data_IF_000251848286
#
_entry.id   IF_000251848286
#
_cell.length_a   1.000
_cell.length_b   1.000
_cell.length_c   1.000
_cell.angle_alpha   90.00
_cell.angle_beta   90.00
_cell.angle_gamma   90.00
#
_symmetry.space_group_name_H-M   'P 1'
#
loop_
_entity.id
_entity.type
_entity.pdbx_description
1 polymer ?
#
# COMPACT_ATOMS: atom_id res chain seq x y z
N UNK A 1 22.35 -11.00 40.99
CA UNK A 1 22.96 -10.96 39.47
C UNK A 1 23.58 -9.83 38.45
N UNK A 2 25.14 -10.02 38.62
CA UNK A 2 25.63 -8.41 38.29
C UNK A 2 26.03 -8.44 36.97
N UNK A 3 25.46 -7.40 36.01
CA UNK A 3 25.42 -7.04 34.60
C UNK A 3 27.02 -6.70 33.90
N UNK A 4 27.14 -7.07 32.91
CA UNK A 4 28.55 -7.16 32.53
C UNK A 4 29.77 -6.06 32.49
N UNK A 5 30.47 -6.67 32.88
CA UNK A 5 31.64 -5.09 33.50
C UNK A 5 32.06 -4.24 32.20
N UNK A 6 31.45 -4.58 30.99
CA UNK A 6 32.23 -4.18 29.52
C UNK A 6 31.53 -2.84 29.24
N UNK A 7 31.78 -1.67 29.02
CA UNK A 7 31.10 -0.18 28.72
C UNK A 7 30.29 -0.80 27.08
N UNK A 8 28.97 -0.65 27.10
CA UNK A 8 28.24 -0.31 26.35
C UNK A 8 29.13 0.00 25.10
N UNK A 9 29.94 -0.62 24.25
CA UNK A 9 30.75 0.26 22.82
C UNK A 9 29.38 1.49 22.67
N UNK A 10 30.47 3.00 22.43
CA UNK A 10 30.15 3.83 22.09
C UNK A 10 29.50 3.71 20.40
N UNK A 11 28.46 3.85 19.75
CA UNK A 11 27.99 3.65 18.22
C UNK A 11 28.84 4.53 17.52
N UNK A 12 30.00 4.14 16.70
CA UNK A 12 31.08 4.68 15.73
C UNK A 12 29.90 5.93 15.58
N UNK A 13 30.47 7.20 15.78
CA UNK A 13 29.84 8.48 15.89
C UNK A 13 29.65 8.79 13.70
N UNK A 14 29.90 8.22 12.65
CA UNK A 14 29.52 7.46 11.53
C UNK A 14 28.32 7.15 11.27
N UNK A 15 27.08 6.27 12.06
CA UNK A 15 26.39 5.54 12.23
C UNK A 15 25.08 6.42 12.02
N UNK A 16 24.61 7.08 11.36
CA UNK A 16 23.16 7.65 11.92
C UNK A 16 22.33 6.77 12.05
N UNK A 17 21.87 6.16 13.14
CA UNK A 17 20.66 5.48 13.44
C UNK A 17 19.68 6.23 12.93
N UNK A 18 18.97 5.63 11.94
CA UNK A 18 17.97 6.28 10.87
C UNK A 18 16.83 6.29 11.59
N UNK A 19 15.91 7.42 11.32
CA UNK A 19 14.73 7.47 12.25
C UNK A 19 13.54 6.82 11.33
N UNK A 20 13.27 6.06 11.96
CA UNK A 20 11.92 5.72 11.26
C UNK A 20 10.82 6.30 10.62
N UNK A 21 10.23 5.98 9.24
CA UNK A 21 9.03 5.82 9.08
C UNK A 21 8.02 5.65 9.37
N UNK A 22 6.56 6.30 9.17
CA UNK A 22 5.85 5.45 9.81
C UNK A 22 4.78 6.05 8.48
N UNK A 23 3.61 5.07 8.28
CA UNK A 23 2.88 5.40 7.37
C UNK A 23 1.68 4.48 7.69
N UNK A 24 0.35 5.79 7.36
CA UNK A 24 -0.76 5.13 7.68
C UNK A 24 -1.51 4.91 6.31
N UNK A 25 -1.30 3.28 6.07
CA UNK A 25 -1.42 2.95 4.47
C UNK A 25 -1.45 1.13 4.96
N UNK A 26 -1.52 0.64 3.48
CA UNK A 26 -1.36 -0.83 3.32
C UNK A 26 -0.77 -1.45 2.38
N UNK A 27 -0.31 -2.29 2.90
CA UNK A 27 0.59 -3.37 1.84
C UNK A 27 1.00 -3.64 0.72
N UNK A 28 1.25 -3.89 -0.34
CA UNK A 28 1.02 -4.20 -1.46
C UNK A 28 1.98 -5.10 -2.09
N UNK A 29 2.18 -6.10 -2.82
CA UNK A 29 2.92 -7.03 -3.65
C UNK A 29 3.05 -6.01 -5.06
N UNK A 30 4.39 -6.13 -5.58
CA UNK A 30 4.62 -5.54 -6.50
C UNK A 30 4.07 -5.74 -7.73
N UNK A 31 3.72 -7.18 -8.10
CA UNK A 31 2.74 -7.42 -8.81
C UNK A 31 1.60 -7.37 -8.75
N UNK A 32 1.14 -6.85 -7.76
CA UNK A 32 -0.95 -5.96 -7.26
C UNK A 32 -0.55 -5.14 -8.02
N UNK A 33 0.40 -3.78 -7.45
CA UNK A 33 0.37 -2.94 -7.92
C UNK A 33 1.00 -2.34 -9.73
N UNK A 34 1.17 -3.28 -10.31
CA UNK A 34 1.31 -3.25 -11.58
C UNK A 34 0.44 -4.06 -12.25
N UNK A 35 -0.05 -4.89 -11.79
CA UNK A 35 -1.61 -5.13 -12.16
C UNK A 35 -2.78 -3.77 -11.94
N UNK A 36 -2.65 -3.37 -11.19
CA UNK A 36 -3.55 -2.12 -10.82
C UNK A 36 -3.48 -0.75 -11.75
N UNK A 37 -1.67 -0.76 -11.95
CA UNK A 37 -1.61 0.03 -13.10
C UNK A 37 -2.25 -0.13 -14.34
N UNK A 38 -2.28 -1.18 -15.19
CA UNK A 38 -2.81 -1.84 -16.28
C UNK A 38 -4.65 -1.49 -15.87
N UNK A 39 -5.07 -1.63 -14.65
CA UNK A 39 -6.56 -2.09 -14.45
C UNK A 39 -7.49 -0.12 -14.58
N UNK A 40 -5.81 0.61 -13.95
CA UNK A 40 -6.07 2.53 -14.18
C UNK A 40 -6.21 2.80 -15.60
N UNK A 41 -4.76 2.56 -16.26
CA UNK A 41 -4.72 2.50 -18.09
C UNK A 41 -3.65 1.72 -18.32
N UNK A 42 -3.97 1.67 -19.67
CA UNK A 42 -3.19 0.24 -20.23
C UNK A 42 -1.64 0.98 -20.83
N UNK A 43 -1.40 1.97 -20.82
CA UNK A 43 -0.09 2.63 -21.04
C UNK A 43 0.19 3.34 -19.05
N UNK A 44 -0.04 2.70 -18.62
CA UNK A 44 0.19 3.99 -17.21
C UNK A 44 1.90 2.92 -16.60
N UNK A 45 2.87 4.00 -16.38
CA UNK A 45 3.59 3.28 -15.14
C UNK A 45 3.04 3.56 -13.92
N UNK A 46 3.53 2.71 -13.12
CA UNK A 46 3.40 2.23 -11.64
C UNK A 46 3.69 4.10 -10.63
N UNK A 47 4.20 4.84 -11.15
CA UNK A 47 4.69 5.73 -10.77
C UNK A 47 3.92 6.85 -11.30
N UNK A 48 2.80 7.01 -12.32
CA UNK A 48 1.72 7.57 -12.44
C UNK A 48 0.80 7.21 -11.91
N UNK A 49 0.19 6.44 -10.88
CA UNK A 49 -1.01 6.04 -10.32
C UNK A 49 -1.46 7.25 -9.39
N UNK A 50 -0.36 8.02 -8.67
CA UNK A 50 -0.97 8.54 -7.97
C UNK A 50 -1.54 10.13 -8.50
N UNK A 51 -0.99 10.20 -9.75
CA UNK A 51 -1.16 11.73 -10.74
C UNK A 51 -2.57 11.00 -11.31
N UNK A 52 -2.88 10.01 -11.62
CA UNK A 52 -3.83 9.33 -11.96
C UNK A 52 -4.98 9.84 -11.35
N UNK A 53 -4.89 9.16 -10.00
CA UNK A 53 -6.06 9.35 -9.05
C UNK A 53 -6.36 10.59 -8.29
N UNK A 54 -5.58 11.53 -8.84
CA UNK A 54 -5.59 12.90 -8.71
C UNK A 54 -6.28 13.65 -9.66
N UNK A 55 -5.81 12.90 -11.09
CA UNK A 55 -6.64 13.67 -12.18
C UNK A 55 -8.45 13.29 -12.33
N UNK A 56 -8.41 12.26 -11.87
CA UNK A 56 -9.87 11.71 -11.54
C UNK A 56 -10.63 11.86 -10.62
N UNK A 57 -10.08 12.56 -9.59
CA UNK A 57 -10.41 13.15 -8.05
C UNK A 57 -10.87 14.61 -8.37
N UNK A 58 -9.87 15.26 -9.62
CA UNK A 58 -10.25 16.68 -10.36
C UNK A 58 -11.44 16.24 -11.20
N UNK A 59 -11.55 15.52 -11.90
CA UNK A 59 -12.45 15.32 -13.05
C UNK A 59 -14.18 15.28 -12.27
N UNK A 60 -13.90 14.30 -11.03
CA UNK A 60 -15.17 14.43 -10.43
C UNK A 60 -15.51 15.83 -9.65
N UNK A 61 -14.50 16.77 -10.21
CA UNK A 61 -15.35 18.28 -9.34
C UNK A 61 -14.09 18.85 -7.56
N UNK A 62 -13.24 17.77 -7.16
CA UNK A 62 -12.75 17.46 -6.35
C UNK A 62 -13.62 17.49 -4.86
N UNK A 63 -14.33 16.23 -4.97
CA UNK A 63 -15.33 16.06 -4.08
C UNK A 63 -14.35 15.99 -2.62
N UNK A 64 -14.84 16.48 -1.73
CA UNK A 64 -14.32 16.18 -0.11
C UNK A 64 -14.93 15.33 0.73
N UNK A 65 -14.42 14.68 1.69
CA UNK A 65 -13.03 14.72 2.00
C UNK A 65 -12.38 13.95 0.81
N UNK A 66 -10.85 14.01 0.84
CA UNK A 66 -9.70 13.30 0.13
C UNK A 66 -8.26 13.86 0.55
N UNK A 67 -7.69 12.61 0.67
CA UNK A 67 -6.13 12.74 0.75
C UNK A 67 -5.56 11.67 -0.51
N UNK A 68 -4.81 12.33 -1.48
CA UNK A 68 -4.08 11.47 -2.26
C UNK A 68 -2.98 10.02 -2.07
N UNK A 69 -3.79 8.95 -2.48
CA UNK A 69 -3.01 8.14 -2.23
C UNK A 69 -1.08 8.00 -2.74
N UNK A 70 -0.20 8.04 -1.59
CA UNK A 70 1.08 7.76 -2.25
C UNK A 70 1.69 6.56 -1.93
N UNK A 71 2.69 6.02 -2.79
CA UNK A 71 3.34 5.23 -2.42
C UNK A 71 4.92 5.02 -2.30
N UNK A 72 4.64 4.25 -1.28
CA UNK A 72 6.48 3.69 -0.32
C UNK A 72 7.09 2.78 -1.48
N UNK A 73 7.60 2.57 -1.94
CA UNK A 73 8.57 1.20 -2.14
C UNK A 73 9.77 0.80 -1.02
N UNK A 74 9.06 -0.59 -0.44
CA UNK A 74 9.97 -1.62 0.71
C UNK A 74 10.89 -1.87 0.62
N UNK A 75 11.49 -2.43 0.98
CA UNK A 75 13.29 -3.19 0.89
C UNK A 75 13.03 -4.42 0.28
N UNK A 76 11.74 -4.81 0.51
CA UNK A 76 11.88 -6.16 -0.02
C UNK A 76 11.34 -6.28 -1.67
N UNK A 77 10.92 -5.14 -2.30
CA UNK A 77 10.68 -4.90 -3.61
C UNK A 77 9.02 -4.69 -3.88
N UNK A 78 8.11 -4.98 -2.65
CA UNK A 78 6.74 -4.53 -2.67
C UNK A 78 6.45 -3.24 -2.16
N UNK A 79 5.12 -2.59 -1.96
CA UNK A 79 4.84 -1.33 -2.08
C UNK A 79 4.00 -1.21 -1.00
N UNK A 80 3.97 0.01 -0.29
CA UNK A 80 2.93 0.69 0.82
C UNK A 80 2.20 1.79 0.19
N UNK A 81 1.07 1.26 0.29
CA UNK A 81 0.47 3.07 -0.35
C UNK A 81 -0.76 3.46 0.65
N UNK A 82 -0.09 4.78 0.84
CA UNK A 82 -0.24 5.50 2.42
C UNK A 82 -0.91 7.15 1.99
N UNK A 83 -1.69 7.13 2.99
CA UNK A 83 -1.92 8.99 2.78
C UNK A 83 -1.44 9.64 3.85
N UNK A 84 -0.63 9.00 5.00
CA UNK A 84 -0.01 10.32 5.52
C UNK A 84 0.90 9.11 6.34
N UNK A 85 2.48 10.40 6.08
CA UNK A 85 3.54 10.18 6.68
C UNK A 85 4.27 10.68 7.92
N UNK A 86 4.41 10.09 9.18
CA UNK A 86 5.02 11.05 9.81
C UNK A 86 6.39 11.15 9.89
N UNK A 87 6.74 11.89 9.48
CA UNK A 87 8.51 12.44 9.64
C UNK A 87 8.95 13.06 10.68
N UNK A 88 10.18 12.58 11.25
CA UNK A 88 11.08 13.72 12.58
C UNK A 88 11.13 14.79 12.39
N UNK A 89 10.85 15.46 11.14
CA UNK A 89 11.70 17.06 10.64
C UNK A 89 11.01 18.10 10.71
N UNK A 90 8.99 17.91 10.89
CA UNK A 90 8.40 18.91 10.41
C UNK A 90 6.95 18.52 11.56
N UNK A 91 7.28 19.08 12.85
CA UNK A 91 5.77 18.54 13.63
C UNK A 91 4.47 19.37 13.76
N UNK A 92 4.61 20.90 12.93
CA UNK A 92 3.36 20.85 12.99
C UNK A 92 2.65 21.15 11.83
N UNK A 93 2.91 21.11 10.46
CA UNK A 93 2.50 20.54 9.01
C UNK A 93 1.79 19.12 9.49
N UNK A 94 2.44 18.26 10.01
CA UNK A 94 1.86 16.77 10.10
C UNK A 94 0.85 17.09 11.31
N UNK A 95 0.50 17.92 12.17
CA UNK A 95 -1.03 18.07 13.34
C UNK A 95 -1.87 18.41 12.35
N UNK A 96 -1.89 19.28 11.47
CA UNK A 96 -2.93 19.13 10.93
C UNK A 96 -3.31 18.42 9.89
N UNK A 97 -2.97 17.78 9.21
CA UNK A 97 -3.13 16.68 8.29
C UNK A 97 -3.15 15.45 9.23
N UNK A 98 -2.99 15.73 10.33
CA UNK A 98 -3.43 13.85 11.35
C UNK A 98 -4.63 14.35 11.57
N UNK A 99 -4.68 15.40 12.06
CA UNK A 99 -6.91 16.15 12.37
C UNK A 99 -7.22 15.71 11.32
N UNK A 100 -6.68 16.18 10.13
CA UNK A 100 -7.96 15.90 9.02
C UNK A 100 -7.82 14.20 8.70
N UNK A 101 -7.18 13.55 8.67
CA UNK A 101 -6.99 12.26 8.32
C UNK A 101 -7.76 11.45 9.46
N UNK A 102 -7.22 11.89 10.47
CA UNK A 102 -8.88 11.20 11.82
C UNK A 102 -10.02 11.40 11.82
N UNK A 103 -10.09 12.68 11.45
CA UNK A 103 -11.90 13.06 11.66
C UNK A 103 -12.31 12.52 10.12
N UNK A 104 -11.76 12.44 9.30
CA UNK A 104 -12.81 11.99 7.33
C UNK A 104 -12.06 10.26 7.38
N UNK A 105 -11.36 9.65 8.19
CA UNK A 105 -10.35 9.02 7.55
C UNK A 105 -11.58 7.86 6.42
N UNK A 106 -12.73 7.60 7.12
CA UNK A 106 -13.50 6.44 6.43
C UNK A 106 -13.82 7.23 4.85
N UNK A 107 -14.01 8.23 5.08
CA UNK A 107 -14.30 8.72 3.64
C UNK A 107 -13.59 9.24 2.96
N UNK A 108 -12.24 9.34 3.06
CA UNK A 108 -10.68 9.51 2.26
C UNK A 108 -10.29 8.27 1.58
N UNK A 109 -10.57 7.07 2.82
CA UNK A 109 -10.26 5.60 2.12
C UNK A 109 -11.12 5.11 1.27
N UNK A 110 -12.80 5.15 1.36
CA UNK A 110 -13.50 4.83 0.67
C UNK A 110 -13.29 5.70 -1.24
N UNK A 111 -13.35 6.92 -0.93
CA UNK A 111 -13.00 7.60 -1.96
C UNK A 111 -11.78 6.99 -2.84
N UNK A 112 -10.76 7.05 -1.60
CA UNK A 112 -9.35 6.68 -2.74
C UNK A 112 -9.61 4.88 -3.35
N UNK A 113 -9.90 4.39 -2.62
CA UNK A 113 -10.31 2.79 -3.06
C UNK A 113 -11.29 2.85 -4.09
N UNK A 114 -12.79 4.03 -4.52
CA UNK A 114 -12.83 3.83 -5.57
C UNK A 114 -12.15 4.61 -6.43
N UNK A 115 -11.06 5.35 -6.52
CA UNK A 115 -11.00 6.12 -7.42
C UNK A 115 -9.37 5.09 -7.87
N UNK A 116 -9.09 4.58 -6.89
CA UNK A 116 -7.84 3.01 -7.03
C UNK A 116 -8.81 2.15 -8.23
N UNK A 117 -10.02 2.38 -8.29
CA UNK A 117 -10.89 1.12 -8.71
C UNK A 117 -10.36 -0.58 -7.60
N UNK A 118 -10.77 -0.25 -7.00
CA UNK A 118 -10.49 -1.37 -5.89
C UNK A 118 -11.89 -2.40 -5.86
N UNK A 119 -11.74 -3.51 -6.29
CA UNK A 119 -12.50 -4.69 -6.12
C UNK A 119 -13.36 -4.70 -4.59
N UNK A 120 -14.33 -4.96 -4.44
CA UNK A 120 -15.32 -4.77 -2.78
C UNK A 120 -14.45 -5.80 -2.31
N UNK A 121 -14.28 -6.82 -2.65
CA UNK A 121 -12.97 -8.09 -2.11
C UNK A 121 -11.45 -7.33 -1.18
N UNK A 122 -11.08 -6.35 -1.93
CA UNK A 122 -9.82 -6.16 -2.07
C UNK A 122 -10.44 -4.69 -1.02
N UNK A 123 -11.50 -3.69 -1.48
CA UNK A 123 -11.76 -2.94 -0.44
C UNK A 123 -12.30 -3.25 1.01
N UNK A 124 -12.85 -4.40 1.12
CA UNK A 124 -13.06 -5.16 2.57
C UNK A 124 -11.93 -5.64 3.03
N UNK A 125 -10.81 -6.22 1.99
CA UNK A 125 -9.62 -6.66 3.20
C UNK A 125 -8.84 -5.08 3.59
N UNK A 126 -8.26 -4.37 2.80
CA UNK A 126 -8.13 -3.41 3.40
C UNK A 126 -8.43 -2.61 4.60
N UNK A 127 -10.09 -2.52 4.17
CA UNK A 127 -10.81 -2.14 5.56
C UNK A 127 -10.69 -3.12 6.86
N UNK A 128 -10.73 -3.83 6.66
CA UNK A 128 -10.57 -5.11 7.75
C UNK A 128 -9.06 -5.67 8.73
N UNK A 129 -8.25 -5.98 7.31
CA UNK A 129 -7.02 -6.46 8.03
C UNK A 129 -5.51 -5.63 7.69
N UNK A 130 -5.38 -5.06 6.80
CA UNK A 130 -4.43 -4.51 6.21
C UNK A 130 -4.27 -2.84 6.31
N UNK A 131 -5.21 -2.17 6.70
CA UNK A 131 -4.84 -0.96 6.71
C UNK A 131 -4.41 -0.59 8.17
N UNK A 132 -3.50 -0.24 8.50
CA UNK A 132 -2.84 -0.28 9.97
C UNK A 132 -1.63 0.94 10.15
N UNK A 133 -0.81 1.65 10.46
CA UNK A 133 0.34 2.04 10.66
C UNK A 133 1.56 1.00 10.76
N UNK A 134 2.21 1.59 9.50
CA UNK A 134 3.79 1.09 9.32
C UNK A 134 4.47 1.28 9.36
N UNK A 135 5.72 1.18 10.09
CA UNK A 135 7.15 1.19 10.59
C UNK A 135 8.26 1.02 9.52
N UNK A 136 8.58 1.91 8.50
CA UNK A 136 9.13 1.98 7.72
C UNK A 136 10.85 2.46 7.96
N UNK A 137 12.34 0.96 8.31
CA UNK A 137 13.39 1.59 7.99
C UNK A 137 14.32 1.47 6.83
N UNK A 138 14.72 2.69 6.58
CA UNK A 138 15.65 2.75 5.24
C UNK A 138 17.13 1.95 6.35
N UNK A 139 16.86 1.01 6.65
CA UNK A 139 18.15 0.34 6.86
C UNK A 139 18.48 -0.64 5.74
N UNK A 140 20.39 -1.04 6.16
CA UNK A 140 20.84 -1.74 4.41
C UNK A 140 20.79 -2.82 4.53
N UNK A 141 20.23 -3.29 5.93
CA UNK A 141 19.88 -4.83 5.54
C UNK A 141 18.35 -5.31 4.99
N UNK A 142 18.74 -6.29 4.02
CA UNK A 142 17.10 -6.82 3.38
C UNK A 142 16.18 -7.16 4.50
N UNK A 143 15.33 -6.58 4.59
CA UNK A 143 14.17 -6.98 5.76
C UNK A 143 13.23 -8.38 4.92
N UNK A 144 12.90 -9.59 5.59
CA UNK A 144 12.06 -10.22 4.89
C UNK A 144 11.08 -10.16 4.38
N UNK A 145 10.67 -10.58 3.15
CA UNK A 145 9.32 -10.38 2.48
C UNK A 145 7.90 -10.51 3.02
N UNK A 146 7.29 -9.58 3.28
CA UNK A 146 5.97 -9.90 3.54
C UNK A 146 5.23 -10.72 3.59
N UNK A 147 4.77 -11.65 4.39
CA UNK A 147 4.31 -12.97 4.32
C UNK A 147 3.08 -13.24 3.47
N UNK A 148 2.37 -14.17 3.00
CA UNK A 148 1.10 -14.18 1.50
C UNK A 148 0.00 -13.51 2.39
N UNK A 149 -0.14 -13.59 4.03
CA UNK A 149 -1.25 -12.46 4.44
C UNK A 149 -1.21 -11.36 4.99
N UNK A 150 -0.15 -10.81 4.38
CA UNK A 150 0.36 -9.55 4.69
C UNK A 150 0.57 -8.26 3.78
N UNK A 151 0.13 -8.92 2.58
CA UNK A 151 0.07 -7.91 1.15
C UNK A 151 -1.55 -7.99 0.71
N UNK A 152 -1.50 -7.23 0.03
CA UNK A 152 -2.39 -7.65 -1.20
C UNK A 152 -1.64 -8.48 -2.22
N UNK A 153 -2.28 -9.18 -2.67
CA UNK A 153 -1.49 -10.57 -3.38
C UNK A 153 -2.70 -10.13 -5.21
N UNK A 154 -1.86 -10.18 -6.30
CA UNK A 154 -2.88 -10.44 -7.53
C UNK A 154 -2.86 -12.27 -7.37
N UNK A 155 -4.03 -12.50 -7.71
CA UNK A 155 -4.54 -13.28 -7.94
C UNK A 155 -4.88 -13.84 -9.49
N UNK A 156 -4.65 -14.27 -10.80
CA UNK A 156 -5.10 -14.38 -11.79
C UNK A 156 -6.60 -14.96 -12.02
N UNK A 157 -7.39 -15.00 -12.86
CA UNK A 157 -8.56 -15.29 -12.53
C UNK A 157 -8.68 -16.61 -13.13
N UNK A 158 -9.21 -17.97 -12.44
CA UNK A 158 -8.71 -18.83 -13.00
C UNK A 158 -9.51 -19.16 -14.32
N UNK A 159 -9.03 -19.87 -15.43
CA UNK A 159 -9.73 -19.72 -16.92
C UNK A 159 -10.47 -20.73 -16.59
N UNK A 160 -11.80 -21.11 -16.14
CA UNK A 160 -12.70 -21.96 -16.84
C UNK A 160 -12.52 -23.00 -17.57
N UNK A 161 -11.38 -23.87 -17.52
CA UNK A 161 -11.27 -24.32 -18.74
C UNK A 161 -12.29 -25.16 -19.00
N UNK A 162 -12.79 -25.24 -20.12
CA UNK A 162 -14.05 -25.80 -21.27
C UNK A 162 -14.33 -26.92 -20.52
N UNK A 163 -15.63 -27.08 -19.77
CA UNK A 163 -16.23 -28.53 -19.71
C UNK A 163 -16.43 -29.12 -20.78
N UNK A 164 -16.81 -30.68 -20.71
CA UNK A 164 -16.95 -31.64 -21.69
C UNK A 164 -17.36 -31.58 -22.90
N UNK A 165 -17.02 -31.24 -24.19
CA UNK A 165 -17.84 -31.44 -25.60
C UNK A 165 -18.62 -32.61 -25.57
N UNK A 166 -19.69 -32.21 -25.21
CA UNK A 166 -20.72 -33.16 -25.30
C UNK A 166 -20.92 -34.00 -26.66
N UNK A 167 -20.37 -35.49 -26.77
CA UNK A 167 -20.77 -36.07 -27.77
C UNK A 167 -22.06 -36.56 -27.66
N UNK A 168 -23.12 -36.21 -27.95
CA UNK A 168 -24.55 -36.64 -28.79
C UNK A 168 -24.13 -36.79 -30.05
N UNK A 169 -24.17 -37.93 -30.28
CA UNK A 169 -24.60 -38.83 -31.66
C UNK A 169 -25.68 -39.91 -31.59
N UNK A 170 -26.68 -39.25 -31.95
CA UNK A 170 -27.65 -40.01 -32.62
C UNK A 170 -27.59 -40.72 -33.49
N UNK A 171 -27.55 -41.97 -33.99
CA UNK A 171 -27.93 -42.31 -35.81
C UNK A 171 -27.89 -43.84 -35.02
N UNK A 172 -29.17 -44.40 -35.48
CA UNK A 172 -29.97 -45.57 -35.69
C UNK A 172 -29.54 -46.93 -34.62
#
# INVERSE_FOLDING_TARGET
>A
MSLPVKPLSTVDPHWIIPVPLYFAGFPVSAHWAYSLAGRLSDSMGFNDIEIEVVSRWHDMGEPEPFMAPRFCRSVTGDYIIYFLSITGTEPEMHRSELEYFYKHRDGILARAMDLLRLTEDEKELVKTKLFKWHRHMKTKKREPALGEGECLMWTPPIRSSEGPVGTSALAD
#
